data_IF_054252129406
#
_entry.id   IF_054252129406
#
_cell.length_a   1.000
_cell.length_b   1.000
_cell.length_c   1.000
_cell.angle_alpha   90.00
_cell.angle_beta   90.00
_cell.angle_gamma   90.00
#
_symmetry.space_group_name_H-M   'P 1'
#
loop_
_entity.id
_entity.type
_entity.pdbx_description
1 polymer ?
#
# COMPACT_ATOMS: atom_id res chain seq x y z
N UNK A 1 1.28 26.57 1.03
CA UNK A 1 0.80 25.03 1.63
C UNK A 1 -0.29 24.93 0.99
N UNK A 2 -1.34 25.63 0.98
CA UNK A 2 -2.49 25.29 0.42
C UNK A 2 -2.59 25.15 -1.02
N UNK A 3 -2.03 25.99 -1.79
CA UNK A 3 -1.75 25.43 -3.17
C UNK A 3 -0.95 24.23 -4.01
N UNK A 4 -0.26 23.46 -2.74
CA UNK A 4 0.25 22.09 -2.77
C UNK A 4 -0.43 21.29 -2.32
N UNK A 5 -1.16 21.93 -1.49
CA UNK A 5 -2.34 20.75 -0.94
C UNK A 5 -3.61 20.76 -2.21
N UNK A 6 -4.26 21.57 -1.92
CA UNK A 6 -5.19 21.57 -3.83
C UNK A 6 -4.79 21.03 -5.19
N UNK A 7 -3.39 21.01 -5.31
CA UNK A 7 -2.63 19.96 -6.16
C UNK A 7 -2.89 18.92 -6.20
N UNK A 8 -2.39 18.65 -5.02
CA UNK A 8 -2.41 17.10 -4.22
C UNK A 8 -3.53 16.62 -4.58
N UNK A 9 -4.51 17.40 -3.84
CA UNK A 9 -6.24 17.26 -3.76
C UNK A 9 -6.33 16.26 -5.39
N UNK A 10 -6.18 17.93 -6.28
CA UNK A 10 -6.66 17.58 -7.79
C UNK A 10 -6.05 16.24 -8.09
N UNK A 11 -4.72 15.81 -7.62
CA UNK A 11 -3.93 15.00 -8.56
C UNK A 11 -4.47 13.59 -8.09
N UNK A 12 -5.22 14.00 -6.58
CA UNK A 12 -6.06 12.80 -6.10
C UNK A 12 -7.07 11.89 -6.79
N UNK A 13 -7.77 12.76 -7.05
CA UNK A 13 -9.07 13.22 -7.58
C UNK A 13 -8.92 12.55 -9.02
N UNK A 14 -7.93 12.65 -9.79
CA UNK A 14 -7.93 12.79 -11.26
C UNK A 14 -7.27 11.16 -11.45
N UNK A 15 -6.43 10.52 -10.39
CA UNK A 15 -6.61 9.00 -9.98
C UNK A 15 -7.29 8.41 -9.85
N UNK A 16 -8.30 8.63 -8.92
CA UNK A 16 -9.40 7.91 -8.26
C UNK A 16 -10.17 7.40 -9.36
N UNK A 17 -10.37 8.75 -9.91
CA UNK A 17 -11.60 9.05 -11.39
C UNK A 17 -10.97 7.84 -12.05
N UNK A 18 -9.72 7.80 -12.33
CA UNK A 18 -9.10 7.17 -13.98
C UNK A 18 -9.22 5.90 -13.46
N UNK A 19 -8.96 5.30 -11.88
CA UNK A 19 -9.08 3.98 -11.05
C UNK A 19 -10.16 3.72 -11.58
N UNK A 20 -11.66 4.37 -11.04
CA UNK A 20 -12.85 4.03 -11.30
C UNK A 20 -13.27 3.32 -12.37
N UNK A 21 -12.85 4.41 -13.45
CA UNK A 21 -12.93 3.77 -14.99
C UNK A 21 -12.52 2.78 -15.64
N UNK A 22 -10.71 2.69 -15.26
CA UNK A 22 -10.18 0.70 -14.94
C UNK A 22 -11.11 -0.23 -14.76
N UNK A 23 -10.93 0.29 -13.58
CA UNK A 23 -12.11 -0.84 -12.54
C UNK A 23 -13.26 -1.82 -13.52
N UNK A 24 -13.97 -0.56 -13.75
CA UNK A 24 -15.55 -1.16 -14.88
C UNK A 24 -14.67 -1.69 -15.83
N UNK A 25 -13.81 -1.82 -16.47
CA UNK A 25 -13.25 -2.70 -17.34
C UNK A 25 -12.42 -3.85 -17.03
N UNK A 26 -12.20 -3.96 -15.77
CA UNK A 26 -11.35 -5.19 -15.46
C UNK A 26 -12.29 -6.60 -16.04
N UNK A 27 -11.22 -7.38 -16.19
CA UNK A 27 -12.30 -8.56 -16.65
C UNK A 27 -12.83 -9.35 -15.31
N UNK A 28 -13.76 -10.49 -14.93
CA UNK A 28 -13.81 -10.76 -14.32
C UNK A 28 -12.84 -11.34 -13.51
N UNK A 29 -12.29 -11.50 -11.92
CA UNK A 29 -11.67 -11.75 -10.86
C UNK A 29 -11.66 -13.42 -11.09
N UNK A 30 -10.67 -13.87 -11.76
CA UNK A 30 -10.88 -15.75 -11.31
C UNK A 30 -10.84 -15.91 -10.22
N UNK A 31 -12.00 -17.12 -9.55
CA UNK A 31 -11.45 -17.76 -8.43
C UNK A 31 -10.66 -17.90 -7.47
N UNK A 32 -9.74 -17.64 -6.31
CA UNK A 32 -9.09 -18.05 -5.84
C UNK A 32 -8.97 -19.57 -5.10
N UNK A 33 -8.09 -20.21 -5.91
CA UNK A 33 -7.81 -21.45 -5.87
C UNK A 33 -7.48 -21.97 -3.98
N UNK A 34 -8.33 -23.05 -3.89
CA UNK A 34 -8.52 -23.52 -2.79
C UNK A 34 -7.75 -24.87 -2.82
N UNK A 35 -7.21 -25.21 -2.21
CA UNK A 35 -6.76 -27.03 -2.04
C UNK A 35 -7.85 -27.95 -2.10
N UNK A 36 -8.17 -29.14 -2.71
CA UNK A 36 -9.10 -30.15 -2.38
C UNK A 36 -8.85 -30.29 -0.85
N UNK A 37 -9.63 -31.08 -0.87
CA UNK A 37 -10.24 -31.77 0.82
C UNK A 37 -9.32 -32.73 0.42
N UNK A 38 -8.60 -33.41 1.04
CA UNK A 38 -7.91 -34.55 0.37
C UNK A 38 -9.01 -36.14 1.01
N UNK A 39 -8.91 -36.54 -0.18
CA UNK A 39 -9.92 -37.74 0.37
C UNK A 39 -9.29 -38.74 1.59
N UNK A 40 -10.28 -39.59 2.05
CA UNK A 40 -10.33 -40.06 3.23
C UNK A 40 -9.85 -41.27 2.90
N UNK A 41 -9.28 -42.14 1.83
CA UNK A 41 -8.76 -42.87 1.47
C UNK A 41 -7.05 -42.74 0.64
N UNK A 42 -6.95 -41.18 0.81
CA UNK A 42 -5.40 -40.68 0.97
C UNK A 42 -5.04 -40.67 2.04
N UNK A 43 -6.34 -39.90 3.25
CA UNK A 43 -5.69 -39.50 4.49
C UNK A 43 -5.32 -40.94 5.34
N UNK A 44 -5.78 -42.18 5.00
CA UNK A 44 -5.95 -43.73 5.72
C UNK A 44 -4.20 -43.66 5.56
N UNK A 45 -3.71 -43.79 4.31
CA UNK A 45 -2.48 -43.98 3.80
C UNK A 45 -1.51 -42.99 4.49
N UNK A 46 -2.29 -41.72 4.25
CA UNK A 46 -0.91 -40.58 4.93
C UNK A 46 -0.50 -40.96 6.45
N UNK A 47 -1.69 -41.61 6.63
CA UNK A 47 -1.76 -41.24 8.42
C UNK A 47 -0.85 -42.73 8.95
N UNK A 48 -0.82 -44.12 7.79
CA UNK A 48 0.44 -45.07 8.44
C UNK A 48 1.32 -44.76 7.59
N UNK A 49 1.98 -44.20 6.99
CA UNK A 49 3.25 -43.46 6.76
C UNK A 49 4.31 -43.04 7.79
N UNK A 50 5.36 -43.72 7.49
CA UNK A 50 6.80 -43.46 7.70
C UNK A 50 7.00 -42.10 7.49
N UNK A 51 8.15 -41.80 8.14
CA UNK A 51 8.68 -40.42 8.03
C UNK A 51 9.73 -40.87 6.87
N UNK A 52 10.32 -41.74 6.72
CA UNK A 52 11.21 -42.17 4.91
C UNK A 52 9.76 -42.21 3.61
N UNK A 53 8.78 -42.49 4.31
CA UNK A 53 8.13 -42.62 3.12
C UNK A 53 7.31 -41.52 2.61
N UNK A 54 7.51 -40.50 3.44
CA UNK A 54 7.14 -39.20 2.84
C UNK A 54 7.69 -38.41 1.50
N UNK A 55 9.35 -38.89 1.53
CA UNK A 55 9.92 -38.55 0.33
C UNK A 55 9.07 -38.41 -1.09
N UNK A 56 9.09 -37.78 -1.94
CA UNK A 56 7.90 -37.89 -3.65
C UNK A 56 8.27 -39.01 -4.42
N UNK A 57 9.41 -39.71 -3.66
CA UNK A 57 9.76 -41.28 -4.63
C UNK A 57 8.81 -41.76 -4.25
N UNK A 58 9.38 -41.95 -2.82
CA UNK A 58 8.72 -43.46 -2.07
C UNK A 58 7.33 -43.07 -1.35
N UNK A 59 6.32 -42.21 -1.90
CA UNK A 59 5.13 -41.78 -1.47
C UNK A 59 4.15 -43.41 -2.63
N UNK A 60 3.48 -43.56 -1.72
CA UNK A 60 2.55 -44.29 -2.31
C UNK A 60 1.85 -43.82 -3.76
N UNK A 61 1.45 -44.31 -4.66
CA UNK A 61 0.78 -44.21 -6.12
C UNK A 61 -0.52 -43.14 -5.54
N UNK A 62 -1.55 -43.73 -5.03
CA UNK A 62 -2.99 -42.76 -5.06
C UNK A 62 -2.18 -41.58 -3.81
N UNK A 63 -1.29 -41.28 -3.46
CA UNK A 63 -1.12 -39.91 -2.47
C UNK A 63 -0.35 -39.35 -3.60
N UNK A 64 0.99 -39.87 -4.39
CA UNK A 64 1.42 -38.90 -5.38
C UNK A 64 0.26 -38.43 -6.78
N UNK A 65 -0.61 -39.33 -6.70
CA UNK A 65 -1.93 -39.03 -8.14
C UNK A 65 -2.60 -37.96 -7.06
N UNK A 66 -2.81 -38.40 -6.35
CA UNK A 66 -3.82 -36.65 -5.35
C UNK A 66 -2.48 -35.61 -5.11
N UNK A 67 -1.50 -35.70 -5.21
CA UNK A 67 -0.77 -34.40 -4.94
C UNK A 67 -0.60 -34.03 -6.66
N UNK A 68 -0.39 -34.54 -7.55
CA UNK A 68 -0.19 -34.02 -8.95
C UNK A 68 -1.56 -33.56 -9.56
N UNK A 69 -2.56 -33.84 -9.12
CA UNK A 69 -3.80 -33.69 -9.58
C UNK A 69 -3.83 -32.34 -8.74
N UNK A 70 -3.74 -31.53 -7.43
CA UNK A 70 -3.45 -30.89 -6.77
C UNK A 70 -2.92 -29.85 -7.49
N UNK A 71 -1.53 -30.05 -7.91
CA UNK A 71 -0.46 -29.29 -8.87
C UNK A 71 -1.47 -28.99 -10.20
N UNK A 72 -1.61 -29.54 -10.67
CA UNK A 72 -2.33 -29.46 -12.04
C UNK A 72 -3.41 -27.90 -11.85
N UNK A 73 -4.01 -28.34 -10.82
CA UNK A 73 -5.22 -27.75 -10.98
C UNK A 73 -4.73 -26.36 -10.40
N UNK A 74 -3.53 -26.25 -9.24
CA UNK A 74 -3.31 -24.80 -9.09
C UNK A 74 -2.50 -24.08 -10.00
N UNK A 75 -2.11 -25.02 -11.15
CA UNK A 75 -0.89 -24.56 -12.21
C UNK A 75 -2.04 -24.34 -13.59
N UNK A 76 -3.28 -24.55 -13.24
CA UNK A 76 -4.33 -23.90 -14.07
C UNK A 76 -4.98 -22.83 -13.27
N UNK A 77 -5.34 -22.64 -12.45
CA UNK A 77 -5.45 -21.70 -11.57
C UNK A 77 -4.41 -19.96 -11.79
N UNK A 78 -3.49 -20.32 -11.67
CA UNK A 78 -2.16 -19.41 -12.13
C UNK A 78 -2.11 -19.01 -12.85
N UNK A 79 -2.14 -19.37 -14.23
CA UNK A 79 -2.52 -19.10 -15.59
C UNK A 79 -3.73 -18.42 -15.54
N UNK A 80 -4.67 -18.89 -15.06
CA UNK A 80 -5.81 -18.08 -15.31
C UNK A 80 -5.81 -16.63 -14.31
N UNK A 81 -4.99 -16.27 -13.43
CA UNK A 81 -4.71 -15.54 -12.62
C UNK A 81 -3.69 -14.86 -13.13
N UNK A 82 -2.49 -15.12 -13.98
CA UNK A 82 -1.95 -14.88 -15.11
C UNK A 82 -2.40 -14.13 -15.65
N UNK A 83 -3.08 -14.32 -16.67
CA UNK A 83 -4.13 -13.94 -17.55
C UNK A 83 -4.81 -12.68 -17.51
N UNK A 84 -5.53 -12.47 -15.87
CA UNK A 84 -6.47 -11.40 -15.59
C UNK A 84 -5.31 -10.49 -15.46
N UNK A 85 -4.16 -10.54 -14.39
CA UNK A 85 -3.46 -9.65 -14.29
C UNK A 85 -2.78 -8.95 -15.38
N UNK A 86 -2.16 -9.83 -16.52
CA UNK A 86 -2.03 -9.08 -17.61
C UNK A 86 -2.98 -8.08 -18.53
N UNK A 87 -3.97 -8.41 -18.14
CA UNK A 87 -5.26 -7.92 -18.82
C UNK A 87 -5.70 -6.24 -17.69
N UNK A 88 -5.44 -6.68 -16.50
CA UNK A 88 -5.29 -5.35 -15.80
C UNK A 88 -4.84 -4.73 -16.13
N UNK A 89 -3.11 -5.06 -16.18
CA UNK A 89 -1.95 -4.55 -16.36
C UNK A 89 -1.94 -3.72 -17.86
N UNK A 90 -2.44 -4.32 -18.87
CA UNK A 90 -2.91 -3.56 -19.93
C UNK A 90 -3.78 -2.35 -20.08
N UNK A 91 -4.85 -2.32 -19.33
CA UNK A 91 -6.04 -1.36 -19.08
C UNK A 91 -5.10 -0.26 -18.18
N UNK A 92 -4.78 -0.47 -17.23
CA UNK A 92 -4.16 0.18 -15.94
C UNK A 92 -2.87 1.43 -17.25
N UNK A 93 -1.82 0.57 -17.93
CA UNK A 93 -1.19 1.09 -19.11
C UNK A 93 -2.13 2.54 -19.77
N UNK A 94 -2.64 1.35 -20.68
CA UNK A 94 -3.62 2.40 -21.55
C UNK A 94 -4.03 3.51 -21.13
N UNK A 95 -4.84 3.77 -19.71
CA UNK A 95 -5.39 4.38 -18.93
C UNK A 95 -4.21 5.51 -18.12
N UNK A 96 -3.29 5.46 -18.49
CA UNK A 96 -1.65 6.51 -17.97
C UNK A 96 -2.19 6.18 -16.60
N UNK A 97 -2.37 5.32 -15.79
CA UNK A 97 -2.62 4.99 -14.23
C UNK A 97 -1.22 5.28 -13.73
N UNK A 98 0.04 4.53 -14.31
CA UNK A 98 1.25 4.91 -13.94
C UNK A 98 1.60 6.60 -13.52
N UNK A 99 1.58 7.35 -14.55
CA UNK A 99 1.88 8.50 -14.66
C UNK A 99 0.81 9.29 -14.17
N UNK A 100 -0.75 9.22 -13.20
CA UNK A 100 -1.37 9.92 -12.28
C UNK A 100 -0.75 9.43 -11.14
N UNK A 101 -0.30 7.91 -10.86
CA UNK A 101 0.41 7.32 -9.42
C UNK A 101 1.44 8.55 -9.70
N UNK A 102 2.44 8.49 -10.36
CA UNK A 102 3.35 9.52 -10.21
C UNK A 102 3.16 10.69 -9.63
N UNK A 103 2.34 11.55 -10.26
CA UNK A 103 2.24 13.14 -10.18
C UNK A 103 1.20 13.18 -9.37
N UNK A 104 0.44 12.26 -8.28
CA UNK A 104 -0.08 11.96 -7.40
C UNK A 104 1.09 12.06 -6.43
N UNK A 105 2.11 11.09 -6.05
CA UNK A 105 3.34 10.76 -5.80
C UNK A 105 4.13 12.10 -5.37
N UNK A 106 4.70 12.51 -6.41
CA UNK A 106 5.21 13.94 -6.80
C UNK A 106 4.20 15.42 -5.98
N UNK A 107 3.42 15.17 -5.98
CA UNK A 107 2.36 16.60 -5.49
C UNK A 107 1.90 16.22 -4.06
N UNK A 108 2.15 15.16 -3.25
CA UNK A 108 2.96 14.31 -2.04
C UNK A 108 4.32 14.55 -1.25
N UNK A 109 4.77 14.62 -2.26
CA UNK A 109 6.29 15.06 -1.94
C UNK A 109 6.54 16.37 -1.68
N UNK A 110 5.88 17.19 -3.02
CA UNK A 110 5.80 18.54 -2.64
C UNK A 110 5.58 19.25 -1.74
N UNK A 111 4.11 18.49 -1.02
CA UNK A 111 3.10 19.16 -0.08
C UNK A 111 4.35 19.17 1.23
N UNK A 112 4.65 17.73 1.03
CA UNK A 112 5.50 17.46 2.69
C UNK A 112 7.01 18.38 3.12
N UNK A 113 7.41 18.45 1.79
CA UNK A 113 8.87 19.69 1.48
C UNK A 113 8.12 21.05 2.24
N UNK A 114 7.24 21.42 1.96
CA UNK A 114 6.62 22.65 1.96
C UNK A 114 6.30 22.72 4.00
N UNK A 115 6.14 21.59 3.92
CA UNK A 115 5.60 21.12 5.67
C UNK A 115 7.34 21.56 6.75
N UNK A 116 7.99 20.46 5.80
CA UNK A 116 9.28 20.43 6.21
C UNK A 116 9.80 22.08 6.35
N UNK A 117 10.12 22.71 5.29
CA UNK A 117 10.24 24.22 5.35
C UNK A 117 9.60 25.37 6.42
N UNK A 118 8.43 24.53 7.00
CA UNK A 118 7.69 25.33 7.73
C UNK A 118 8.12 25.26 9.11
N UNK A 119 8.55 24.13 9.52
CA UNK A 119 8.75 23.66 10.67
C UNK A 119 10.30 23.85 10.90
N UNK A 120 11.00 24.01 10.03
CA UNK A 120 12.70 24.40 9.87
C UNK A 120 12.99 25.76 10.40
N UNK A 121 11.71 26.39 9.38
CA UNK A 121 11.62 27.83 10.13
C UNK A 121 11.49 28.57 11.35
N UNK A 122 12.24 29.28 12.21
CA UNK A 122 11.93 29.53 13.26
C UNK A 122 10.66 30.44 13.13
N UNK A 123 10.03 30.48 14.63
CA UNK A 123 8.48 31.72 14.36
C UNK A 123 8.93 32.11 15.71
N UNK A 124 9.11 34.05 15.42
CA UNK A 124 9.16 34.46 16.19
C UNK A 124 7.88 35.68 17.15
N UNK A 125 6.83 35.04 16.51
CA UNK A 125 5.29 35.39 16.69
C UNK A 125 4.50 34.18 16.77
N UNK A 126 3.40 34.68 17.28
CA UNK A 126 2.25 33.73 17.88
C UNK A 126 1.76 33.38 16.45
N UNK A 127 1.28 34.37 15.45
CA UNK A 127 1.24 33.97 14.52
C UNK A 127 1.99 33.00 13.26
N UNK A 128 3.55 33.26 13.60
CA UNK A 128 4.10 31.96 13.04
C UNK A 128 3.87 31.11 13.49
N UNK A 129 3.97 30.28 15.24
CA UNK A 129 3.77 29.39 15.51
C UNK A 129 2.33 28.84 15.27
N UNK A 130 1.46 29.72 15.16
CA UNK A 130 -0.12 29.43 14.14
C UNK A 130 -0.28 29.16 12.89
N UNK A 131 0.72 29.46 12.34
CA UNK A 131 0.86 28.30 10.80
C UNK A 131 1.41 27.60 10.84
N UNK A 132 2.87 26.94 11.62
CA UNK A 132 3.46 25.49 11.86
C UNK A 132 2.47 24.71 12.51
N UNK A 133 1.70 25.03 13.67
CA UNK A 133 0.19 23.77 13.96
C UNK A 133 -0.67 23.58 12.52
N UNK A 134 -1.25 24.30 12.12
CA UNK A 134 -2.09 24.17 10.83
C UNK A 134 -1.31 24.16 9.81
N UNK A 135 0.05 23.96 9.37
CA UNK A 135 0.79 22.88 8.84
C UNK A 135 0.82 21.77 9.36
N UNK A 136 1.10 21.30 10.35
CA UNK A 136 0.90 20.14 11.13
C UNK A 136 -0.39 19.55 10.88
N UNK A 137 -1.42 19.71 11.27
CA UNK A 137 -2.74 19.34 10.65
C UNK A 137 -2.70 18.76 9.50
N UNK A 138 -2.37 19.62 8.22
CA UNK A 138 -2.60 19.41 6.80
C UNK A 138 -1.78 18.17 6.92
N UNK A 139 -0.60 18.23 6.92
CA UNK A 139 0.26 16.98 6.64
C UNK A 139 -0.57 15.39 7.36
N UNK A 140 -1.12 15.63 8.42
CA UNK A 140 -2.11 14.22 9.05
C UNK A 140 -0.50 13.60 9.91
N UNK A 141 0.19 14.26 10.55
CA UNK A 141 1.40 14.12 10.71
C UNK A 141 1.77 12.41 11.81
N UNK A 142 2.12 11.25 10.48
CA UNK A 142 2.15 10.00 11.95
C UNK A 142 3.36 10.53 12.98
N UNK A 143 4.48 11.50 12.02
CA UNK A 143 5.51 11.47 13.02
C UNK A 143 5.39 12.82 13.66
N UNK A 144 4.48 12.91 14.70
CA UNK A 144 3.89 14.14 15.17
C UNK A 144 5.71 14.24 16.08
N UNK A 145 6.75 13.94 16.66
CA UNK A 145 7.85 14.29 17.06
C UNK A 145 8.19 15.20 16.29
N UNK A 146 8.31 15.37 14.89
CA UNK A 146 9.16 16.97 14.29
C UNK A 146 8.27 18.44 14.43
N UNK A 147 7.38 17.68 14.49
CA UNK A 147 6.32 19.06 14.16
C UNK A 147 6.02 19.65 15.67
N UNK A 148 5.86 18.89 16.46
CA UNK A 148 5.52 19.32 18.05
C UNK A 148 6.83 19.79 18.78
N UNK A 149 8.18 19.30 18.00
CA UNK A 149 9.53 19.37 18.77
C UNK A 149 9.59 21.35 18.51
N UNK A 150 9.70 21.38 17.01
CA UNK A 150 9.97 22.95 16.60
C UNK A 150 8.88 23.84 16.73
N UNK A 151 7.31 23.54 16.96
CA UNK A 151 6.51 24.38 17.69
C UNK A 151 7.02 24.55 19.38
N UNK A 152 7.38 23.64 19.58
CA UNK A 152 7.63 23.72 21.24
C UNK A 152 8.81 24.51 21.43
N UNK A 153 10.21 24.68 20.49
CA UNK A 153 11.26 25.28 20.48
C UNK A 153 11.10 26.93 20.57
N UNK A 154 9.73 27.08 19.85
CA UNK A 154 9.19 28.64 19.34
C UNK A 154 8.55 29.20 20.60
N UNK A 155 7.90 28.24 20.66
CA UNK A 155 6.99 28.70 22.46
C UNK A 155 8.16 29.02 23.52
N UNK A 156 8.75 28.42 23.42
CA UNK A 156 10.33 28.66 24.43
C UNK A 156 10.83 29.33 24.65
N UNK A 157 11.26 30.21 23.17
CA UNK A 157 11.57 31.26 22.20
C UNK A 157 11.21 32.34 23.04
N UNK A 158 9.73 32.32 22.58
CA UNK A 158 8.99 33.57 22.84
C UNK A 158 8.71 33.70 24.51
N UNK A 159 8.66 32.79 25.18
CA UNK A 159 8.66 33.03 26.42
C UNK A 159 10.10 33.58 27.07
N UNK A 160 11.33 33.37 26.78
CA UNK A 160 12.40 34.01 27.30
C UNK A 160 12.85 35.04 26.54
N UNK A 161 12.03 35.34 25.58
CA UNK A 161 12.11 37.02 24.79
C UNK A 161 11.07 38.00 25.86
N UNK A 162 10.14 37.81 26.30
CA UNK A 162 9.01 37.99 27.41
C UNK A 162 9.55 38.10 28.59
N UNK A 163 10.28 37.26 29.34
CA UNK A 163 10.82 37.33 30.23
C UNK A 163 12.29 38.62 30.36
N UNK A 164 13.08 38.72 29.73
CA UNK A 164 13.86 39.62 28.89
C UNK A 164 13.72 41.04 28.86
N UNK A 165 12.29 41.16 28.35
CA UNK A 165 11.91 42.70 28.28
C UNK A 165 11.22 43.79 29.45
#
# INVERSE_FOLDING_TARGET
MEEAEARMEAASDANCRAGSMCEKLYPPRPPEWKRPSTPDHVLDILADMSFNDRKAEQQPEPVRAWYKACAEQKSESEALWKAYKTKVEEIDCEAGMDGLEDAYNDSVDAMWQVGHRIFATPADTLDGIIIKIRAGDRMGAPDANEAFLSIAADVRRLAAAEATS
#
